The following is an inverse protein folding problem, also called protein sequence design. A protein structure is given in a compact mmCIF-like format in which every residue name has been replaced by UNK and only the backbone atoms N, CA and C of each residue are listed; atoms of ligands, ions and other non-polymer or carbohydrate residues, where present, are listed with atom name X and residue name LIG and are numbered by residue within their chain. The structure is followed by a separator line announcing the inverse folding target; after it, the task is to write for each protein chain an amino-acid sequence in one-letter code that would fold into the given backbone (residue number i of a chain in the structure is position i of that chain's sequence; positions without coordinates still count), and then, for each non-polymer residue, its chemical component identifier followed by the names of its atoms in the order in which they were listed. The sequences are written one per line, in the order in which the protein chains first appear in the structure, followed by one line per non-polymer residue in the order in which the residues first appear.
data_IF_091641408498
#
_entry.id   IF_091641408498
#
_cell.length_a   1.000
_cell.length_b   1.000
_cell.length_c   1.000
_cell.angle_alpha   90.00
_cell.angle_beta   90.00
_cell.angle_gamma   90.00
#
_symmetry.space_group_name_H-M   'P 1'
#
loop_
_entity.id
_entity.type
_entity.pdbx_description
1 polymer ?
#
# COMPACT_ATOMS: atom_id res chain seq x y z
N UNK A 1 -5.25 -31.38 29.77
CA UNK A 1 -5.28 -30.61 28.28
C UNK A 1 -6.01 -29.62 28.61
N UNK A 2 -5.41 -28.22 28.07
CA UNK A 2 -5.70 -26.87 27.79
C UNK A 2 -4.11 -26.13 27.50
N UNK A 3 -4.02 -26.16 26.01
CA UNK A 3 -3.19 -25.86 25.46
C UNK A 3 -3.52 -25.00 24.16
N UNK A 4 -4.43 -24.14 23.93
CA UNK A 4 -5.33 -23.41 23.39
C UNK A 4 -5.51 -22.30 23.95
N UNK A 5 -4.04 -21.35 23.57
CA UNK A 5 -4.34 -19.27 23.99
C UNK A 5 -3.44 -18.42 23.54
N UNK A 6 -2.58 -18.78 22.97
CA UNK A 6 -1.37 -17.66 22.42
C UNK A 6 -0.88 -17.29 20.62
N UNK A 7 -1.52 -18.40 19.73
CA UNK A 7 -1.37 -18.16 18.52
C UNK A 7 -1.78 -16.90 17.72
N UNK A 8 -3.24 -16.28 17.91
CA UNK A 8 -3.60 -15.75 17.41
C UNK A 8 -3.28 -13.92 17.12
N UNK A 9 -2.84 -13.79 18.73
CA UNK A 9 -2.43 -12.51 19.43
C UNK A 9 -1.22 -11.88 18.46
N UNK A 10 -0.28 -12.71 18.14
CA UNK A 10 1.00 -12.39 17.60
C UNK A 10 1.13 -12.29 16.56
N UNK A 11 -0.11 -12.90 15.48
CA UNK A 11 -0.51 -12.80 14.31
C UNK A 11 -0.60 -11.47 13.67
N UNK A 12 -1.56 -10.68 14.62
CA UNK A 12 -2.51 -9.94 14.44
C UNK A 12 -1.37 -8.58 14.64
N UNK A 13 -0.17 -8.50 15.85
CA UNK A 13 0.66 -7.48 16.04
C UNK A 13 1.73 -7.30 14.95
N UNK A 14 2.04 -8.53 14.33
CA UNK A 14 2.83 -8.40 12.72
C UNK A 14 1.78 -8.14 11.60
N UNK A 15 0.30 -8.41 11.40
CA UNK A 15 -0.03 -8.04 10.60
C UNK A 15 -0.15 -6.38 10.51
N UNK A 16 -0.68 -5.72 12.01
CA UNK A 16 -0.56 -4.04 12.29
C UNK A 16 0.76 -3.61 11.99
N UNK A 17 2.22 -4.24 12.26
CA UNK A 17 3.47 -3.66 12.06
C UNK A 17 3.33 -3.16 10.55
N UNK A 18 3.15 -4.81 9.61
CA UNK A 18 3.70 -4.62 8.18
C UNK A 18 2.53 -3.83 7.32
N UNK A 19 1.25 -3.82 8.24
CA UNK A 19 0.33 -2.49 7.94
C UNK A 19 0.77 -0.65 7.75
N UNK A 20 1.59 -0.91 9.04
CA UNK A 20 1.82 0.33 10.01
C UNK A 20 3.07 0.69 8.43
N UNK A 21 4.10 -0.21 8.45
CA UNK A 21 4.84 0.33 6.96
C UNK A 21 4.20 0.67 6.08
N UNK A 22 3.56 -0.71 5.22
CA UNK A 22 2.83 -0.60 3.83
C UNK A 22 2.24 0.73 3.95
N UNK A 23 1.31 1.60 4.97
CA UNK A 23 0.60 2.17 4.36
C UNK A 23 1.74 3.95 4.68
N UNK A 24 3.13 3.66 5.05
CA UNK A 24 4.51 4.93 4.64
C UNK A 24 4.19 5.30 3.31
N UNK A 25 4.64 6.43 3.18
CA UNK A 25 5.37 6.81 1.52
C UNK A 25 6.77 5.78 1.59
N UNK A 26 7.02 5.96 0.24
CA UNK A 26 8.14 4.99 -0.01
C UNK A 26 9.64 5.96 -0.18
N UNK A 27 10.41 5.72 0.60
CA UNK A 27 11.93 5.96 0.94
C UNK A 27 11.95 6.12 -0.81
N UNK A 28 12.13 7.61 -1.50
CA UNK A 28 12.98 7.79 -2.41
C UNK A 28 14.15 8.15 -2.29
N UNK A 29 15.08 7.53 -1.51
CA UNK A 29 16.30 7.86 -1.33
C UNK A 29 17.17 6.95 -2.23
N UNK A 30 18.05 7.61 -2.99
CA UNK A 30 18.47 6.80 -3.93
C UNK A 30 17.97 6.24 -4.94
N UNK A 31 16.73 6.19 -5.30
CA UNK A 31 16.38 5.62 -6.41
C UNK A 31 15.68 6.38 -7.82
N UNK A 32 16.11 5.63 -9.06
CA UNK A 32 15.59 6.85 -10.29
C UNK A 32 13.84 6.57 -10.10
N UNK A 33 13.89 7.28 -11.14
CA UNK A 33 11.80 7.61 -11.31
C UNK A 33 11.45 6.72 -11.97
N UNK A 34 12.29 5.62 -12.62
CA UNK A 34 11.81 4.80 -13.05
C UNK A 34 10.98 3.66 -12.07
N UNK A 35 12.28 3.40 -11.31
CA UNK A 35 12.01 2.32 -9.92
C UNK A 35 11.10 2.69 -9.36
N UNK A 36 11.52 4.21 -8.78
CA UNK A 36 10.52 4.87 -7.68
C UNK A 36 8.69 4.64 -8.70
N UNK A 37 8.56 4.93 -9.86
CA UNK A 37 6.93 4.54 -10.54
C UNK A 37 6.76 3.32 -10.19
N UNK A 38 7.37 2.13 -10.69
CA UNK A 38 7.27 0.73 -10.84
C UNK A 38 7.03 0.25 -9.37
N UNK A 39 7.90 0.96 -8.39
CA UNK A 39 7.67 0.41 -6.69
C UNK A 39 6.08 1.29 -6.60
N UNK A 40 5.66 2.48 -6.94
CA UNK A 40 4.17 2.51 -6.61
C UNK A 40 3.32 2.42 -7.15
N UNK A 41 3.37 1.64 -8.89
CA UNK A 41 2.51 1.02 -9.41
C UNK A 41 2.25 -0.42 -8.42
N UNK A 42 3.35 -0.88 -8.41
CA UNK A 42 3.51 -2.30 -7.26
C UNK A 42 2.44 -1.94 -6.01
N UNK A 43 2.70 -0.93 -5.38
CA UNK A 43 2.23 -0.78 -4.16
C UNK A 43 0.50 -0.28 -4.45
N UNK A 44 0.27 0.26 -5.37
CA UNK A 44 -1.02 0.27 -5.67
C UNK A 44 -2.24 -0.21 -6.10
N UNK A 45 -1.61 -1.42 -6.97
CA UNK A 45 -1.95 -2.81 -7.28
C UNK A 45 -2.38 -3.79 -6.04
N UNK A 46 -0.99 -3.77 -4.97
CA UNK A 46 -1.16 -4.24 -3.59
C UNK A 46 -2.32 -3.91 -2.69
N UNK A 47 -2.55 -2.38 -2.41
CA UNK A 47 -3.73 -1.50 -1.67
C UNK A 47 -4.97 -2.30 -2.36
N UNK A 48 -4.98 -2.10 -3.71
CA UNK A 48 -6.52 -2.13 -4.08
C UNK A 48 -6.52 -3.86 -3.90
N UNK A 49 -5.87 -4.73 -4.10
CA UNK A 49 -5.89 -6.28 -3.60
C UNK A 49 -6.97 -6.52 -2.28
N UNK A 50 -6.01 -5.62 -1.66
CA UNK A 50 -6.25 -5.67 0.04
C UNK A 50 -7.11 -5.24 0.68
N UNK A 51 -7.50 -4.10 -0.21
CA UNK A 51 -9.28 -3.49 -0.31
C UNK A 51 -9.91 -4.39 -0.43
N UNK A 52 -10.08 -5.19 -1.38
CA UNK A 52 -11.39 -6.50 -1.91
C UNK A 52 -11.03 -7.15 -0.72
N UNK A 53 -9.99 -7.86 -0.58
CA UNK A 53 -9.99 -8.84 0.64
C UNK A 53 -10.75 -8.57 2.02
N UNK A 54 -10.40 -6.80 2.17
CA UNK A 54 -10.91 -6.72 3.54
C UNK A 54 -12.03 -6.43 3.43
N UNK A 55 -12.50 -6.00 2.38
CA UNK A 55 -14.46 -5.87 2.34
C UNK A 55 -15.01 -7.12 2.16
N UNK A 56 -14.17 -8.20 1.43
CA UNK A 56 -14.97 -9.43 1.53
C UNK A 56 -14.71 -10.40 2.54
N UNK A 57 -13.80 -10.37 3.20
CA UNK A 57 -14.03 -10.91 4.73
C UNK A 57 -14.59 -10.34 5.82
N UNK A 58 -14.44 -9.16 5.91
CA UNK A 58 -15.82 -8.04 6.88
C UNK A 58 -17.14 -8.50 6.58
N UNK A 59 -17.55 -8.70 5.34
CA UNK A 59 -18.79 -9.42 5.17
C UNK A 59 -19.45 -10.66 5.02
N UNK A 60 -18.28 -11.71 5.17
CA UNK A 60 -18.12 -13.08 4.66
C UNK A 60 -19.14 -13.30 6.66
N UNK A 61 -19.64 -14.60 6.36
CA UNK A 61 -19.69 -15.51 7.89
C UNK A 61 -19.64 -16.08 8.21
N UNK A 62 -17.91 -15.78 8.18
CA UNK A 62 -16.84 -16.62 8.99
C UNK A 62 -15.71 -16.00 9.91
N UNK A 63 -16.88 -14.81 10.27
CA UNK A 63 -15.65 -13.82 11.08
C UNK A 63 -14.39 -13.21 10.18
N UNK A 64 -14.63 -12.05 10.86
CA UNK A 64 -13.16 -10.93 9.75
C UNK A 64 -11.76 -10.67 11.32
N UNK A 65 -11.03 -11.09 10.31
CA UNK A 65 -9.67 -10.12 11.35
C UNK A 65 -9.19 -8.66 11.08
N UNK A 66 -10.19 -8.71 9.73
CA UNK A 66 -9.96 -6.65 9.64
C UNK A 66 -11.55 -6.14 10.39
N UNK A 67 -11.06 -4.86 10.77
CA UNK A 67 -11.89 -4.03 11.30
C UNK A 67 -11.94 -2.65 9.95
N UNK A 68 -13.48 -1.90 10.36
CA UNK A 68 -13.76 -0.54 9.50
C UNK A 68 -12.70 0.30 9.93
N UNK A 69 -11.56 -0.18 10.60
CA UNK A 69 -10.75 1.10 10.74
C UNK A 69 -9.57 0.60 10.00
N UNK A 70 -9.45 -0.72 9.50
CA UNK A 70 -8.41 -1.32 8.36
C UNK A 70 -8.47 -0.80 7.50
N UNK A 71 -10.20 -0.69 6.84
CA UNK A 71 -10.83 -0.22 5.77
C UNK A 71 -10.37 0.42 5.87
N UNK A 72 -10.46 1.80 6.49
CA UNK A 72 -10.42 3.23 6.12
C UNK A 72 -8.89 3.27 5.64
N UNK A 73 -8.09 2.72 6.34
CA UNK A 73 -7.02 3.34 6.11
C UNK A 73 -6.06 2.23 5.28
N UNK A 74 -6.19 1.46 4.78
CA UNK A 74 -6.15 0.74 3.05
C UNK A 74 -6.56 1.80 1.96
N UNK A 75 -8.09 2.37 2.51
CA UNK A 75 -8.65 2.74 1.31
C UNK A 75 -7.77 4.44 1.21
N UNK A 76 -7.06 5.49 2.09
CA UNK A 76 -6.62 6.12 2.33
C UNK A 76 -5.48 5.93 1.79
N UNK A 77 -4.53 4.60 2.03
CA UNK A 77 -3.37 4.79 1.62
C UNK A 77 -3.04 4.12 0.09
N UNK A 78 -4.34 3.91 -0.34
CA UNK A 78 -4.52 3.19 -1.87
C UNK A 78 -4.57 4.77 -2.75
N UNK A 79 -5.34 6.26 -1.93
CA UNK A 79 -5.39 6.86 -2.72
C UNK A 79 -4.31 7.74 -2.78
N UNK A 80 -3.48 7.75 -1.61
CA UNK A 80 -1.96 8.45 -1.58
C UNK A 80 -1.24 7.72 -2.59
N UNK A 81 -1.15 6.41 -2.44
CA UNK A 81 0.30 5.81 -3.10
C UNK A 81 -0.10 6.37 -4.67
N UNK A 82 -1.48 6.34 -5.34
CA UNK A 82 -1.97 6.34 -6.51
C UNK A 82 -1.87 8.32 -6.54
N UNK A 83 -1.95 9.00 -5.65
CA UNK A 83 -1.39 10.35 -5.70
C UNK A 83 0.16 10.37 -6.02
N UNK A 84 1.11 9.97 -5.44
CA UNK A 84 2.21 9.76 -5.56
C UNK A 84 2.87 9.55 -6.56
N UNK A 85 2.40 8.22 -7.23
CA UNK A 85 2.42 7.53 -8.84
C UNK A 85 2.29 9.07 -10.20
N UNK A 86 0.88 9.55 -9.73
CA UNK A 86 0.90 10.42 -10.55
C UNK A 86 1.83 11.40 -10.60
N UNK A 87 2.48 11.92 -9.36
CA UNK A 87 3.46 13.07 -9.20
C UNK A 87 4.45 12.29 -10.01
N UNK A 88 5.13 11.24 -9.67
CA UNK A 88 6.23 10.69 -9.91
C UNK A 88 6.42 10.97 -11.60
N UNK A 89 5.01 10.07 -12.25
CA UNK A 89 4.68 10.46 -13.73
C UNK A 89 4.99 11.34 -14.49
N UNK A 90 4.36 12.60 -13.59
CA UNK A 90 5.01 14.12 -13.94
C UNK A 90 6.02 14.63 -13.73
N UNK A 91 6.60 13.87 -13.27
CA UNK A 91 7.94 14.53 -13.25
C UNK A 91 9.23 14.13 -13.99
N UNK A 92 8.54 12.12 -14.22
CA UNK A 92 9.16 11.89 -15.46
C UNK A 92 8.85 12.30 -16.92
N UNK A 93 7.66 12.51 -16.81
CA UNK A 93 7.56 13.57 -18.16
C UNK A 93 7.87 14.76 -18.44
N UNK A 94 7.82 15.72 -17.33
CA UNK A 94 8.62 17.08 -17.17
C UNK A 94 9.82 16.40 -17.35
N UNK A 95 10.81 16.07 -17.07
CA UNK A 95 12.37 16.18 -17.34
C UNK A 95 12.45 15.48 -18.65
N UNK A 96 11.63 14.74 -19.57
CA UNK A 96 11.74 14.06 -21.06
C UNK A 96 11.70 15.28 -21.70
N UNK A 97 10.40 15.94 -21.52
CA UNK A 97 10.23 17.63 -21.85
C UNK A 97 11.66 18.69 -22.33
N UNK A 98 12.33 18.62 -20.87
CA UNK A 98 13.00 19.01 -20.88
C UNK A 98 14.35 18.96 -21.39
N UNK A 99 14.33 17.98 -21.06
CA UNK A 99 15.42 17.33 -22.23
C UNK A 99 15.64 17.77 -24.08
N UNK A 100 14.01 17.02 -24.10
CA UNK A 100 14.23 17.69 -25.42
C UNK A 100 13.77 19.07 -26.31
N UNK A 101 13.70 20.06 -25.59
CA UNK A 101 13.70 21.30 -25.54
C UNK A 101 15.28 22.04 -26.09
N UNK A 102 16.12 21.00 -25.40
CA UNK A 102 17.55 21.52 -25.78
C UNK A 102 18.25 20.95 -26.51
N UNK A 103 17.60 20.48 -27.76
CA UNK A 103 18.18 19.73 -28.74
C UNK A 103 17.65 20.56 -30.08
#
# INVERSE_FOLDING_TARGET
MDSKGSHNQLDYATYREIMGDLLQPISSEGLDLDTLKRLYESKVVYLENLRIKCFVEMNSDRGSHFTAEDQALIVKAAAEANRQLRQVVLLAITDNLAKRQVS
#
